data_IF_793182947313
#
_entry.id   IF_793182947313
#
_cell.length_a   1.000
_cell.length_b   1.000
_cell.length_c   1.000
_cell.angle_alpha   90.00
_cell.angle_beta   90.00
_cell.angle_gamma   90.00
#
_symmetry.space_group_name_H-M   'P 1'
#
loop_
_entity.id
_entity.type
_entity.pdbx_description
1 polymer ?
#
# COMPACT_ATOMS: atom_id res chain seq x y z
N UNK A 1 6.51 -12.75 39.80
CA UNK A 1 6.63 -13.14 38.35
C UNK A 1 7.57 -12.14 37.51
N UNK A 2 8.45 -12.69 36.97
CA UNK A 2 9.47 -11.96 36.49
C UNK A 2 8.83 -12.08 34.85
N UNK A 3 8.83 -11.02 34.04
CA UNK A 3 8.64 -10.70 32.33
C UNK A 3 9.90 -10.85 31.98
N UNK A 4 9.72 -11.77 31.05
CA UNK A 4 11.12 -12.12 29.94
C UNK A 4 10.51 -11.42 28.76
N UNK A 5 11.09 -10.20 28.59
CA UNK A 5 11.38 -9.48 27.48
C UNK A 5 11.83 -9.84 26.37
N UNK A 6 11.34 -10.80 25.84
CA UNK A 6 11.93 -10.89 24.04
C UNK A 6 12.36 -10.29 23.27
N UNK A 7 13.29 -9.39 23.01
CA UNK A 7 13.26 -8.37 21.89
C UNK A 7 14.04 -9.34 20.81
N UNK A 8 12.87 -9.58 19.58
CA UNK A 8 13.28 -10.35 18.75
C UNK A 8 14.34 -9.33 17.81
N UNK A 9 15.28 -9.46 17.48
CA UNK A 9 16.34 -8.85 16.64
C UNK A 9 16.46 -9.32 15.55
N UNK A 10 15.45 -8.86 14.48
CA UNK A 10 15.21 -9.53 12.84
C UNK A 10 16.92 -9.01 12.55
N UNK A 11 17.76 -10.30 11.95
CA UNK A 11 18.61 -9.69 10.73
C UNK A 11 18.48 -9.24 9.72
N UNK A 12 19.59 -8.51 9.28
CA UNK A 12 19.01 -7.80 8.03
C UNK A 12 19.12 -8.77 6.67
N UNK A 13 19.43 -10.27 6.75
CA UNK A 13 18.93 -11.05 5.90
C UNK A 13 17.44 -11.25 5.80
N UNK A 14 17.11 -11.26 7.16
CA UNK A 14 15.84 -11.96 7.86
C UNK A 14 14.74 -10.93 7.07
N UNK A 15 14.91 -9.55 6.77
CA UNK A 15 14.51 -8.61 6.16
C UNK A 15 14.45 -8.63 4.74
N UNK A 16 15.58 -8.85 3.79
CA UNK A 16 15.77 -9.15 2.65
C UNK A 16 15.16 -10.46 2.03
N UNK A 17 15.15 -11.59 3.09
CA UNK A 17 14.64 -12.55 2.90
C UNK A 17 12.84 -12.63 2.44
N UNK A 18 12.39 -11.98 4.01
CA UNK A 18 11.21 -11.82 3.89
C UNK A 18 10.53 -10.74 2.50
N UNK A 19 11.11 -9.60 2.36
CA UNK A 19 10.96 -9.17 1.05
C UNK A 19 10.49 -9.94 -0.11
N UNK A 20 11.82 -10.74 -0.71
CA UNK A 20 11.63 -11.77 -1.80
C UNK A 20 10.30 -12.48 -1.56
N UNK A 21 10.22 -13.08 -0.21
CA UNK A 21 8.57 -13.48 0.00
C UNK A 21 7.31 -13.33 -0.31
N UNK A 22 7.55 -11.64 0.55
CA UNK A 22 6.54 -11.00 0.49
C UNK A 22 6.27 -10.86 -0.65
N UNK A 23 6.85 -10.27 -2.01
CA UNK A 23 6.84 -9.57 -3.18
C UNK A 23 6.38 -10.92 -4.05
N UNK A 24 6.86 -12.18 -4.04
CA UNK A 24 6.52 -13.47 -4.98
C UNK A 24 5.30 -13.57 -4.43
N UNK A 25 4.61 -13.32 -3.36
CA UNK A 25 3.03 -13.71 -3.39
C UNK A 25 2.45 -12.48 -3.88
N UNK A 26 2.69 -11.98 -4.06
CA UNK A 26 2.07 -10.69 -5.07
C UNK A 26 2.24 -10.35 -6.46
N UNK A 27 3.55 -11.05 -6.94
CA UNK A 27 3.78 -10.96 -8.07
C UNK A 27 2.70 -11.50 -9.16
N UNK A 28 2.36 -10.18 -10.28
CA UNK A 28 1.66 -11.11 -10.99
C UNK A 28 1.96 -10.04 -12.37
N UNK A 29 1.96 -10.41 -14.07
CA UNK A 29 2.12 -9.90 -14.95
C UNK A 29 0.69 -8.99 -15.21
N UNK A 30 -0.58 -9.15 -14.37
CA UNK A 30 -1.69 -8.27 -14.56
C UNK A 30 -1.48 -7.32 -13.93
N UNK A 31 -0.52 -6.85 -12.94
CA UNK A 31 -0.44 -5.81 -11.77
C UNK A 31 0.63 -4.95 -12.24
N UNK A 32 0.87 -4.06 -11.95
CA UNK A 32 2.01 -2.31 -11.74
C UNK A 32 2.37 -2.49 -10.02
N UNK A 33 3.65 -2.21 -10.22
CA UNK A 33 4.79 -2.38 -8.94
C UNK A 33 5.14 -0.99 -8.76
N UNK A 34 5.39 -0.35 -8.36
CA UNK A 34 6.45 0.48 -7.58
C UNK A 34 7.21 0.12 -6.46
N UNK A 35 8.40 0.13 -6.66
CA UNK A 35 9.30 -0.72 -5.25
C UNK A 35 10.34 0.90 -5.20
N UNK A 36 10.26 0.70 -3.57
CA UNK A 36 11.23 1.45 -3.05
C UNK A 36 11.98 0.04 -2.03
N UNK A 37 13.21 0.41 -2.04
CA UNK A 37 14.00 0.03 -0.98
C UNK A 37 15.00 0.64 -0.05
N UNK A 38 15.01 0.76 1.04
CA UNK A 38 15.46 1.85 1.56
C UNK A 38 16.37 1.77 2.00
N UNK A 39 17.69 3.22 1.49
CA UNK A 39 18.77 3.13 1.48
C UNK A 39 19.60 2.59 2.72
N UNK A 40 19.55 2.44 3.70
CA UNK A 40 19.31 1.55 4.82
C UNK A 40 20.19 0.10 4.81
N UNK A 41 19.53 -0.57 3.74
CA UNK A 41 19.55 -1.56 3.03
C UNK A 41 20.88 -1.98 2.62
N UNK A 42 21.31 -3.13 2.23
CA UNK A 42 22.82 -3.77 2.07
C UNK A 42 22.95 -3.36 0.49
N UNK A 43 24.05 -2.54 0.43
CA UNK A 43 24.22 -2.31 -1.29
C UNK A 43 23.81 -3.61 -2.20
N UNK A 44 24.33 -4.64 -1.76
CA UNK A 44 24.43 -5.88 -2.16
C UNK A 44 22.50 -6.46 -2.34
N UNK A 45 21.94 -6.09 -1.75
CA UNK A 45 20.33 -6.07 -1.76
C UNK A 45 20.00 -5.22 -3.07
N UNK A 46 20.30 -3.69 -2.22
CA UNK A 46 19.77 -2.82 -3.64
C UNK A 46 19.99 -3.01 -5.08
N UNK A 47 21.74 -3.50 -4.99
CA UNK A 47 21.83 -3.91 -6.37
C UNK A 47 21.16 -5.23 -6.88
N UNK A 48 20.98 -6.09 -6.36
CA UNK A 48 20.05 -7.07 -6.67
C UNK A 48 18.62 -7.22 -6.92
N UNK A 49 17.96 -6.54 -5.96
CA UNK A 49 16.15 -5.93 -6.49
C UNK A 49 16.38 -5.36 -8.10
N UNK A 50 17.39 -4.02 -7.84
CA UNK A 50 17.54 -3.65 -9.51
C UNK A 50 17.65 -4.71 -10.26
N UNK A 51 18.66 -5.47 -10.73
CA UNK A 51 18.85 -6.47 -11.73
C UNK A 51 17.90 -7.48 -11.71
N UNK A 52 16.93 -7.79 -10.74
CA UNK A 52 16.34 -8.82 -11.13
C UNK A 52 15.02 -8.35 -11.64
N UNK A 53 14.60 -7.44 -11.20
CA UNK A 53 13.19 -6.60 -11.72
C UNK A 53 13.38 -4.72 -12.60
N UNK A 54 14.36 -4.20 -12.44
CA UNK A 54 14.29 -3.65 -13.82
C UNK A 54 14.14 -3.28 -15.18
N UNK A 55 14.03 -4.68 -15.65
CA UNK A 55 14.03 -4.57 -17.37
C UNK A 55 11.91 -5.09 -17.44
N UNK A 56 11.59 -5.75 -15.90
CA UNK A 56 10.16 -5.83 -16.52
C UNK A 56 9.14 -4.72 -16.61
N UNK A 57 8.25 -4.93 -17.60
CA UNK A 57 7.94 -4.15 -18.00
C UNK A 57 6.51 -3.13 -16.92
N UNK A 58 6.37 -3.99 -16.00
CA UNK A 58 5.04 -3.93 -14.77
C UNK A 58 6.46 -3.81 -13.46
N UNK A 59 7.43 -3.47 -13.49
CA UNK A 59 7.80 -2.72 -12.28
C UNK A 59 8.94 -1.57 -12.62
N UNK A 60 8.70 -0.64 -11.70
CA UNK A 60 9.50 0.96 -11.66
C UNK A 60 10.07 0.45 -10.24
N UNK A 61 11.49 0.93 -10.50
CA UNK A 61 12.28 1.12 -9.13
C UNK A 61 12.97 2.45 -8.50
N UNK A 62 12.33 3.00 -7.38
CA UNK A 62 12.18 4.32 -7.26
C UNK A 62 13.71 4.54 -6.57
N UNK A 63 14.66 5.46 -6.65
CA UNK A 63 15.85 6.22 -6.21
C UNK A 63 15.38 5.91 -4.54
N UNK A 64 16.57 4.68 -3.66
CA UNK A 64 16.45 4.52 -2.35
C UNK A 64 16.60 5.81 -1.97
N UNK A 65 15.88 6.34 -0.92
CA UNK A 65 15.90 7.47 0.21
C UNK A 65 15.96 6.54 1.32
N UNK A 66 16.51 7.25 2.48
CA UNK A 66 16.13 6.75 4.11
C UNK A 66 15.23 6.88 4.29
N UNK A 67 14.11 5.47 5.16
CA UNK A 67 13.11 6.38 5.73
C UNK A 67 12.87 6.53 7.09
N UNK A 68 12.04 6.83 7.92
CA UNK A 68 12.63 6.92 8.91
C UNK A 68 10.98 6.64 9.57
N UNK A 69 11.08 6.01 10.45
CA UNK A 69 10.05 5.52 11.34
C UNK A 69 9.21 6.25 12.03
N UNK A 70 7.91 6.46 11.89
CA UNK A 70 7.16 7.28 12.27
C UNK A 70 7.32 8.80 11.95
N UNK A 71 8.02 8.86 10.56
CA UNK A 71 8.77 9.92 10.24
C UNK A 71 7.45 10.49 9.18
N UNK A 72 8.29 11.86 8.52
CA UNK A 72 7.24 12.24 7.13
C UNK A 72 7.91 11.97 6.38
N UNK A 73 9.17 11.36 5.87
CA UNK A 73 9.64 10.54 5.32
C UNK A 73 9.02 9.64 4.68
N UNK A 74 8.13 8.48 5.67
CA UNK A 74 7.50 7.46 4.89
C UNK A 74 5.98 7.95 3.67
N UNK A 75 5.59 9.41 4.52
CA UNK A 75 4.49 9.76 3.67
C UNK A 75 4.96 10.77 2.50
N UNK A 76 6.00 10.69 2.62
CA UNK A 76 6.87 11.26 1.19
C UNK A 76 6.98 10.27 0.48
N UNK A 77 7.78 9.10 1.13
CA UNK A 77 7.83 8.21 -0.07
C UNK A 77 6.35 7.40 -0.32
N UNK A 78 5.19 7.22 -0.13
CA UNK A 78 4.06 6.55 0.10
C UNK A 78 3.43 7.38 -1.53
N UNK A 79 4.02 8.59 -1.54
CA UNK A 79 3.46 9.82 -2.23
C UNK A 79 3.77 9.56 -3.64
N UNK A 80 5.51 9.57 -3.48
CA UNK A 80 6.26 9.45 -4.45
C UNK A 80 5.82 7.95 -5.47
N UNK A 81 5.50 7.01 -4.58
CA UNK A 81 5.10 5.86 -5.04
C UNK A 81 3.84 5.85 -6.16
N UNK A 82 2.74 6.64 -5.14
CA UNK A 82 1.94 6.98 -5.99
C UNK A 82 1.81 7.65 -7.25
N UNK A 83 2.70 8.61 -7.12
CA UNK A 83 2.86 9.64 -8.49
C UNK A 83 3.62 8.51 -9.18
N UNK A 84 4.84 8.04 -9.50
CA UNK A 84 5.43 6.94 -10.63
C UNK A 84 4.28 5.95 -10.54
N UNK A 85 3.60 5.08 -10.00
CA UNK A 85 2.08 4.72 -10.26
C UNK A 85 1.24 5.17 -11.33
N UNK A 86 1.11 6.98 -10.80
CA UNK A 86 0.28 7.71 -12.16
C UNK A 86 1.48 7.86 -13.16
N UNK A 87 2.53 7.96 -13.27
CA UNK A 87 3.63 8.51 -14.68
C UNK A 87 3.70 7.37 -15.41
N UNK A 88 4.50 6.08 -14.80
CA UNK A 88 4.54 5.34 -15.73
C UNK A 88 3.85 3.90 -16.32
N UNK A 89 2.70 4.39 -15.69
CA UNK A 89 1.67 3.02 -16.09
C UNK A 89 1.11 3.85 -16.62
N UNK A 90 -0.03 2.70 -17.56
CA UNK A 90 -1.28 3.31 -18.14
C UNK A 90 -2.35 3.18 -17.17
N UNK A 91 -3.28 2.62 -17.44
CA UNK A 91 -4.71 2.76 -16.32
C UNK A 91 -5.30 1.73 -15.39
N UNK A 92 -5.52 2.34 -14.54
CA UNK A 92 -5.49 1.33 -13.33
C UNK A 92 -6.82 1.91 -12.36
N UNK A 93 -7.09 1.08 -11.25
CA UNK A 93 -8.43 1.12 -10.64
C UNK A 93 -8.03 1.46 -8.95
N UNK A 94 -6.91 0.19 -8.35
CA UNK A 94 -6.65 0.11 -7.01
C UNK A 94 -5.22 0.44 -6.57
N UNK A 95 -4.96 1.48 -5.86
CA UNK A 95 -3.47 1.67 -5.33
C UNK A 95 -3.29 0.80 -4.20
N UNK A 96 -2.63 0.04 -3.43
CA UNK A 96 -2.30 -0.78 -2.42
C UNK A 96 -0.90 -0.43 -2.13
N UNK A 97 -1.02 0.41 -0.38
CA UNK A 97 0.42 0.43 -0.10
C UNK A 97 0.57 -0.58 0.63
N UNK A 98 1.48 -1.18 0.33
CA UNK A 98 2.51 -2.43 1.24
C UNK A 98 3.75 -2.14 1.88
N UNK A 99 4.27 -2.55 2.86
CA UNK A 99 5.15 -2.49 3.91
C UNK A 99 6.10 -3.87 3.56
N UNK A 100 7.30 -3.81 3.81
CA UNK A 100 8.19 -4.56 4.04
C UNK A 100 7.70 -6.33 5.15
N UNK A 101 6.78 -5.51 6.05
CA UNK A 101 6.25 -6.59 6.91
C UNK A 101 5.05 -7.30 6.92
N UNK A 102 4.39 -6.84 5.28
CA UNK A 102 2.52 -7.24 5.04
C UNK A 102 3.03 -8.14 4.30
N UNK A 103 2.07 -9.34 4.24
CA UNK A 103 1.91 -10.29 3.53
C UNK A 103 0.56 -10.94 3.07
N UNK A 104 -0.05 -11.23 1.77
CA UNK A 104 -1.39 -11.44 1.70
C UNK A 104 -1.67 -12.77 2.38
N UNK A 105 -2.98 -12.32 3.13
CA UNK A 105 -3.86 -13.54 4.21
C UNK A 105 -4.76 -14.34 3.16
N UNK A 106 -5.07 -13.73 1.82
CA UNK A 106 -5.88 -14.25 1.00
C UNK A 106 -5.19 -14.46 -0.36
N UNK A 107 -5.74 -15.87 -1.11
CA UNK A 107 -4.96 -15.29 -2.91
C UNK A 107 -5.88 -14.40 -3.87
N UNK A 108 -4.92 -14.30 -4.88
CA UNK A 108 -4.99 -12.71 -5.36
C UNK A 108 -5.84 -12.81 -6.09
N UNK A 109 -6.22 -13.86 -6.90
CA UNK A 109 -8.25 -13.78 -7.54
C UNK A 109 -8.72 -13.45 -6.32
N UNK A 110 -8.81 -14.11 -5.65
CA UNK A 110 -9.79 -13.62 -4.37
C UNK A 110 -9.70 -12.85 -3.98
N UNK A 111 -8.42 -11.63 -3.83
CA UNK A 111 -9.04 -10.46 -3.36
C UNK A 111 -9.24 -9.68 -3.98
N UNK A 112 -9.19 -9.88 -5.72
CA UNK A 112 -9.27 -9.49 -7.09
C UNK A 112 -10.94 -9.40 -7.19
N UNK A 113 -11.38 -10.14 -7.03
CA UNK A 113 -12.77 -10.51 -6.90
C UNK A 113 -13.45 -9.84 -6.02
N UNK A 114 -13.04 -9.75 -4.72
CA UNK A 114 -13.49 -9.01 -3.62
C UNK A 114 -13.56 -7.64 -4.08
N UNK A 115 -12.61 -7.21 -4.39
CA UNK A 115 -11.95 -5.56 -5.00
C UNK A 115 -13.23 -5.05 -6.07
N UNK A 116 -13.08 -6.36 -7.26
CA UNK A 116 -14.01 -5.98 -8.34
C UNK A 116 -15.77 -6.03 -7.74
N UNK A 117 -15.72 -6.82 -6.94
CA UNK A 117 -17.42 -6.68 -6.44
C UNK A 117 -17.89 -4.80 -5.80
N UNK A 118 -16.95 -4.38 -5.85
CA UNK A 118 -17.06 -3.01 -5.24
C UNK A 118 -17.27 -1.97 -6.26
N UNK A 119 -17.88 -0.85 -6.17
CA UNK A 119 -17.73 0.84 -7.03
C UNK A 119 -16.42 0.59 -7.10
N UNK A 120 -15.57 1.36 -8.35
CA UNK A 120 -13.83 1.82 -8.40
C UNK A 120 -13.68 2.67 -7.83
N UNK A 121 -14.82 3.50 -7.43
CA UNK A 121 -14.43 5.05 -7.09
C UNK A 121 -14.61 4.58 -5.13
N UNK A 122 -14.80 3.56 -4.81
CA UNK A 122 -14.38 3.20 -3.46
C UNK A 122 -13.10 2.89 -3.07
N UNK A 123 -12.75 4.15 -1.71
CA UNK A 123 -11.57 3.92 -0.84
C UNK A 123 -12.12 2.98 0.40
N UNK A 124 -10.80 2.16 1.03
CA UNK A 124 -10.92 1.48 1.73
C UNK A 124 -9.41 1.88 2.71
N UNK A 125 -9.64 2.79 3.56
CA UNK A 125 -8.57 3.51 4.27
C UNK A 125 -9.50 3.03 6.44
N UNK A 126 -8.84 2.65 6.79
CA UNK A 126 -8.98 2.38 8.25
C UNK A 126 -8.73 3.47 9.23
N UNK A 127 -9.97 3.90 9.90
CA UNK A 127 -9.85 5.43 10.35
C UNK A 127 -10.31 5.08 11.59
N UNK A 128 -9.34 5.83 13.08
CA UNK A 128 -9.92 5.32 14.51
C UNK A 128 -10.24 6.48 14.79
N UNK A 129 -11.21 6.39 15.89
CA UNK A 129 -11.51 7.64 16.76
C UNK A 129 -10.55 8.21 17.96
N UNK A 130 -10.05 9.50 17.51
CA UNK A 130 -9.81 10.02 18.66
C UNK A 130 -10.06 10.52 19.50
N UNK A 131 -10.12 9.98 21.10
CA UNK A 131 -11.07 10.37 21.85
C UNK A 131 -11.04 11.90 22.15
N UNK A 132 -12.40 12.36 22.39
CA UNK A 132 -12.25 13.96 22.65
C UNK A 132 -12.38 14.94 20.41
N UNK A 133 -12.18 14.40 19.85
CA UNK A 133 -11.68 14.53 18.43
C UNK A 133 -13.07 14.03 17.89
N UNK A 134 -14.03 14.30 17.01
CA UNK A 134 -14.81 14.10 16.13
C UNK A 134 -14.01 13.70 14.58
N UNK A 135 -13.53 12.98 14.47
CA UNK A 135 -12.97 13.11 13.68
C UNK A 135 -13.35 12.77 12.39
N UNK A 136 -14.63 12.14 12.63
CA UNK A 136 -15.95 12.08 11.24
C UNK A 136 -16.75 13.15 11.34
N UNK A 137 -16.76 13.71 12.40
CA UNK A 137 -17.82 16.20 12.58
C UNK A 137 -16.70 16.41 11.43
N UNK A 138 -15.02 16.14 11.65
CA UNK A 138 -14.13 16.88 10.62
C UNK A 138 -14.49 16.64 9.20
N UNK A 139 -14.93 15.42 9.12
CA UNK A 139 -15.52 14.60 7.57
C UNK A 139 -16.33 15.27 7.06
N UNK A 140 -17.31 15.53 8.10
CA UNK A 140 -19.00 16.26 7.57
C UNK A 140 -18.69 17.53 7.28
N UNK A 141 -17.46 18.14 7.59
CA UNK A 141 -17.55 19.44 7.34
C UNK A 141 -16.35 19.88 6.26
N UNK A 142 -15.78 18.76 5.86
CA UNK A 142 -14.99 18.72 4.58
C UNK A 142 -15.42 17.96 3.56
N UNK A 143 -16.94 17.72 3.29
CA UNK A 143 -16.86 16.72 2.75
C UNK A 143 -17.14 17.16 0.89
N UNK A 144 -16.91 18.50 0.95
CA UNK A 144 -16.69 19.04 -0.48
C UNK A 144 -14.74 18.56 -1.06
N UNK A 145 -13.81 17.93 0.02
CA UNK A 145 -12.98 17.53 -0.16
C UNK A 145 -12.64 15.52 -0.68
N UNK A 146 -13.66 15.16 0.14
CA UNK A 146 -13.68 13.46 -0.24
C UNK A 146 -14.93 13.31 -0.71
N UNK A 147 -14.90 12.36 -1.93
CA UNK A 147 -16.01 12.82 -2.43
C UNK A 147 -17.26 10.68 -2.79
N UNK A 148 -16.51 10.00 -2.11
CA UNK A 148 -17.23 9.03 -1.65
C UNK A 148 -16.33 8.13 -0.68
N UNK A 149 -16.27 7.92 0.85
CA UNK A 149 -16.20 7.33 1.40
C UNK A 149 -16.49 6.37 1.86
N UNK A 150 -15.90 4.77 1.73
CA UNK A 150 -16.90 3.38 2.58
C UNK A 150 -15.73 3.45 3.91
N UNK A 151 -17.13 4.01 5.30
CA UNK A 151 -15.85 3.85 6.43
C UNK A 151 -16.93 2.26 6.70
N UNK A 152 -15.84 1.21 6.60
CA UNK A 152 -16.36 -0.07 7.55
C UNK A 152 -15.89 0.19 8.53
N UNK A 153 -16.43 0.36 9.74
CA UNK A 153 -16.29 -0.06 11.38
C UNK A 153 -15.81 -1.35 11.61
N UNK A 154 -15.56 -2.04 10.95
CA UNK A 154 -15.18 -3.54 11.36
C UNK A 154 -15.81 -4.14 12.32
N UNK A 155 -17.27 -3.84 12.86
CA UNK A 155 -18.02 -3.97 13.29
C UNK A 155 -19.35 -5.11 12.56
N UNK A 156 -19.59 -4.65 11.35
CA UNK A 156 -20.32 -5.07 10.22
C UNK A 156 -20.81 -4.01 10.26
N UNK A 157 -20.96 -2.43 10.58
CA UNK A 157 -21.39 -1.09 9.83
C UNK A 157 -20.88 -0.51 8.82
N UNK A 158 -21.40 -0.44 7.70
CA UNK A 158 -20.73 0.39 7.11
C UNK A 158 -21.85 1.68 6.62
N UNK A 159 -20.79 2.58 6.51
CA UNK A 159 -21.25 4.30 6.17
C UNK A 159 -20.92 4.40 5.26
N UNK A 160 -21.77 4.84 4.37
CA UNK A 160 -21.87 5.43 2.75
C UNK A 160 -21.56 6.95 3.40
N UNK A 161 -20.54 7.83 2.71
CA UNK A 161 -20.89 9.12 2.39
C UNK A 161 -20.91 9.80 0.87
N UNK A 162 -21.79 9.87 0.13
CA UNK A 162 -21.93 10.16 -0.94
C UNK A 162 -22.62 11.32 -1.29
N UNK A 163 -21.33 12.67 -2.24
CA UNK A 163 -22.21 13.13 -3.29
C UNK A 163 -21.16 13.24 -4.41
N UNK A 164 -22.44 13.30 -5.35
CA UNK A 164 -21.98 13.18 -7.01
C UNK A 164 -21.31 11.80 -7.65
N UNK A 165 -22.38 11.88 -8.38
CA UNK A 165 -22.10 10.71 -9.68
C UNK A 165 -21.19 10.95 -10.73
N UNK A 166 -20.22 9.54 -11.00
CA UNK A 166 -19.34 9.44 -11.90
C UNK A 166 -19.60 8.65 -13.24
N UNK A 167 -18.31 8.62 -14.29
CA UNK A 167 -18.70 7.83 -15.27
C UNK A 167 -18.37 6.35 -14.86
N UNK A 168 -19.40 5.37 -15.47
CA UNK A 168 -18.88 3.95 -15.40
C UNK A 168 -17.64 3.44 -16.24
N UNK A 169 -16.57 2.84 -16.16
CA UNK A 169 -15.56 2.22 -16.97
C UNK A 169 -15.31 0.91 -16.75
N UNK A 170 -15.19 0.28 -18.13
CA UNK A 170 -15.24 -1.36 -18.15
C UNK A 170 -14.15 -2.58 -17.71
N UNK A 171 -12.96 -1.83 -17.55
CA UNK A 171 -12.05 -3.35 -17.04
C UNK A 171 -10.81 -2.41 -16.23
N UNK A 172 -10.48 -3.64 -15.22
CA UNK A 172 -9.91 -2.81 -14.10
C UNK A 172 -8.49 -3.68 -14.11
N UNK A 173 -7.66 -2.71 -13.57
CA UNK A 173 -6.03 -2.59 -13.57
C UNK A 173 -5.36 -2.68 -11.78
N UNK A 174 -4.86 -2.86 -11.68
CA UNK A 174 -4.08 -3.61 -10.00
C UNK A 174 -3.13 -3.08 -10.14
N UNK A 175 -2.90 -1.95 -8.57
CA UNK A 175 -1.35 -1.37 -8.58
C UNK A 175 -0.96 -1.47 -7.03
N UNK A 176 0.26 -2.06 -7.02
CA UNK A 176 0.63 -2.03 -5.35
C UNK A 176 2.08 -1.99 -5.32
N UNK A 177 1.91 -0.77 -4.37
CA UNK A 177 3.43 0.05 -3.70
C UNK A 177 3.63 -0.71 -3.14
N UNK A 178 5.34 -1.20 -2.79
CA UNK A 178 5.44 -1.86 -1.88
C UNK A 178 6.92 -1.08 -1.28
N UNK A 179 6.55 -1.12 0.43
CA UNK A 179 7.54 0.04 0.85
C UNK A 179 8.40 -0.92 1.87
N UNK A 180 9.88 -1.20 1.15
CA UNK A 180 10.88 -1.74 2.32
C UNK A 180 11.28 -0.91 3.11
N UNK A 181 11.14 -0.77 4.80
CA UNK A 181 11.78 -0.20 5.52
C UNK A 181 12.75 -0.68 6.32
N UNK A 182 14.07 -0.99 6.71
CA UNK A 182 15.01 -1.02 7.40
C UNK A 182 15.10 -0.61 8.60
#
# INVERSE_FOLDING_TARGET
>A
RTRTRTRTLRSLSDVELQFHRSFSAVLSDDHFYALHVDRKSSSAFLAAVRRNYSAAANVEILESVSVSWAGVTVVERTLALAQTCLEAFGHWDFFVNLGHEDYPVVGMEEMQAWLGAHPRETNFIKCWPIGRHNFFGQVESHGHRVRQIHVDDFAGDVHDITDVERPKFKEFKFYKALQQIA
#
